data_IF_094036689763
#
_entry.id   IF_094036689763
#
_cell.length_a   1.000
_cell.length_b   1.000
_cell.length_c   1.000
_cell.angle_alpha   90.00
_cell.angle_beta   90.00
_cell.angle_gamma   90.00
#
_symmetry.space_group_name_H-M   'P 1'
#
loop_
_entity.id
_entity.type
_entity.pdbx_description
1 polymer ?
#
# COMPACT_ATOMS: atom_id res chain seq x y z
N UNK A 1 -7.83 -3.43 -35.80
CA UNK A 1 -8.93 -1.91 -35.48
C UNK A 1 -8.01 -1.03 -34.50
N UNK A 2 -7.69 0.17 -34.83
CA UNK A 2 -6.30 0.43 -33.79
C UNK A 2 -6.60 1.03 -32.38
N UNK A 3 -7.88 1.14 -32.26
CA UNK A 3 -8.05 0.68 -30.52
C UNK A 3 -7.38 -0.68 -29.63
N UNK A 4 -7.58 -1.73 -30.65
CA UNK A 4 -7.10 -2.94 -29.74
C UNK A 4 -5.54 -3.06 -29.41
N UNK A 5 -4.80 -1.83 -30.35
CA UNK A 5 -3.56 -2.02 -30.21
C UNK A 5 -3.08 -0.61 -29.09
N UNK A 6 -3.72 0.20 -29.20
CA UNK A 6 -3.55 1.08 -28.02
C UNK A 6 -3.21 0.71 -26.50
N UNK A 7 -4.73 0.17 -26.38
CA UNK A 7 -5.08 -0.19 -25.14
C UNK A 7 -4.05 -1.74 -24.62
N UNK A 8 -3.33 -2.29 -25.37
CA UNK A 8 -2.23 -3.33 -24.75
C UNK A 8 -1.05 -2.55 -25.21
N UNK A 9 -1.06 -1.14 -25.53
CA UNK A 9 0.46 -0.47 -25.08
C UNK A 9 0.20 0.31 -24.04
N UNK A 10 -1.14 0.59 -23.40
CA UNK A 10 -1.35 1.46 -22.30
C UNK A 10 -1.08 0.48 -21.39
N UNK A 11 -1.38 -0.81 -21.18
CA UNK A 11 -1.38 -1.86 -20.49
C UNK A 11 -0.14 -2.38 -19.89
N UNK A 12 0.62 -2.55 -21.18
CA UNK A 12 1.86 -2.97 -21.03
C UNK A 12 2.92 -1.54 -20.10
N UNK A 13 2.60 -0.77 -20.58
CA UNK A 13 2.98 0.55 -19.97
C UNK A 13 3.17 0.33 -18.41
N UNK A 14 1.95 0.91 -17.96
CA UNK A 14 1.04 0.36 -16.92
C UNK A 14 1.96 -1.05 -16.21
N UNK A 15 1.89 -1.77 -16.72
CA UNK A 15 2.58 -2.65 -16.08
C UNK A 15 3.91 -2.87 -15.79
N UNK A 16 4.94 -2.18 -16.60
CA UNK A 16 5.66 -1.62 -16.50
C UNK A 16 6.10 -0.94 -15.15
N UNK A 17 5.65 0.35 -15.29
CA UNK A 17 5.44 1.55 -14.23
C UNK A 17 4.96 0.38 -13.04
N UNK A 18 4.29 -0.29 -12.68
CA UNK A 18 3.79 -1.08 -10.89
C UNK A 18 5.05 -1.90 -11.18
N UNK A 19 6.07 -2.47 -11.91
CA UNK A 19 7.01 -3.10 -11.73
C UNK A 19 8.01 -2.69 -10.87
N UNK A 20 8.13 -1.09 -11.70
CA UNK A 20 9.36 -0.49 -11.09
C UNK A 20 8.66 -0.15 -9.74
N UNK A 21 7.55 0.05 -9.21
CA UNK A 21 7.31 0.39 -8.18
C UNK A 21 7.34 -0.64 -7.09
N UNK A 22 7.23 -1.38 -7.45
CA UNK A 22 7.48 -2.66 -6.81
C UNK A 22 8.99 -3.23 -6.56
N UNK A 23 10.02 -3.01 -7.24
CA UNK A 23 11.34 -2.82 -7.35
C UNK A 23 11.93 -1.56 -6.40
N UNK A 24 11.07 -0.20 -6.48
CA UNK A 24 11.48 0.49 -5.50
C UNK A 24 11.08 0.22 -4.10
N UNK A 25 9.70 -0.32 -3.73
CA UNK A 25 9.32 -0.80 -2.49
C UNK A 25 10.75 -2.10 -2.17
N UNK A 26 11.29 -2.94 -2.78
CA UNK A 26 12.34 -4.03 -2.47
C UNK A 26 13.36 -3.05 -2.18
N UNK A 27 14.16 -2.25 -3.15
CA UNK A 27 15.27 -1.38 -2.66
C UNK A 27 15.08 -0.53 -1.33
N UNK A 28 13.56 -0.43 -1.08
CA UNK A 28 14.08 0.77 -0.02
C UNK A 28 13.99 -0.30 1.42
N UNK A 29 13.24 -1.70 1.44
CA UNK A 29 13.02 -2.54 2.20
C UNK A 29 14.42 -3.00 2.44
N UNK A 30 15.92 -3.16 1.23
CA UNK A 30 17.27 -3.72 1.58
C UNK A 30 17.44 -2.75 2.66
N UNK A 31 17.38 -1.44 2.32
CA UNK A 31 17.76 0.00 3.38
C UNK A 31 17.36 -0.10 4.31
N UNK A 32 16.34 -0.46 5.28
CA UNK A 32 15.79 -0.52 6.18
C UNK A 32 13.94 0.10 6.29
N UNK A 33 14.08 0.73 5.07
CA UNK A 33 12.28 1.17 5.11
C UNK A 33 11.44 0.14 4.67
N UNK A 34 11.11 -0.11 5.69
CA UNK A 34 9.91 -1.54 5.94
C UNK A 34 8.38 -1.44 5.57
N UNK A 35 7.58 -1.79 4.73
CA UNK A 35 6.51 -1.43 4.38
C UNK A 35 5.79 -1.32 6.04
N UNK A 36 4.98 -1.02 5.88
CA UNK A 36 3.89 -0.91 6.54
C UNK A 36 2.23 -1.18 6.53
N UNK A 37 0.97 -1.62 7.37
CA UNK A 37 -0.23 -1.80 6.99
C UNK A 37 -0.26 -3.26 7.23
N UNK A 38 -1.60 -3.98 6.72
CA UNK A 38 -1.97 -5.11 7.17
C UNK A 38 -1.16 -5.60 6.04
N UNK A 39 -0.54 -5.51 4.79
CA UNK A 39 0.01 -6.38 3.85
C UNK A 39 1.13 -6.66 4.37
N UNK A 40 2.10 -5.80 5.42
CA UNK A 40 3.16 -5.81 5.58
C UNK A 40 4.45 -6.60 5.75
N UNK A 41 3.75 -8.23 6.53
CA UNK A 41 4.38 -8.91 6.83
C UNK A 41 4.48 -10.09 6.01
N UNK A 42 3.42 -10.15 4.90
CA UNK A 42 3.34 -10.88 3.44
C UNK A 42 4.11 -10.49 2.29
N UNK A 43 4.41 -8.99 2.59
CA UNK A 43 5.32 -8.85 1.59
C UNK A 43 6.90 -8.85 1.97
N UNK A 44 7.10 -8.50 3.45
CA UNK A 44 8.44 -8.76 4.31
C UNK A 44 8.68 -10.33 3.94
N UNK A 45 8.02 -11.39 4.00
CA UNK A 45 8.74 -13.03 3.52
C UNK A 45 9.01 -13.02 2.25
N UNK A 46 7.94 -12.26 0.91
CA UNK A 46 8.73 -12.37 -0.79
C UNK A 46 9.36 -11.41 -0.85
N UNK A 47 10.16 -10.55 -0.11
CA UNK A 47 11.26 -9.64 -0.22
C UNK A 47 12.66 -10.43 0.41
N UNK A 48 12.40 -11.07 1.81
CA UNK A 48 13.31 -11.91 2.35
C UNK A 48 13.15 -13.17 1.42
N UNK A 49 12.66 -13.64 0.71
CA UNK A 49 12.92 -14.75 -0.52
C UNK A 49 13.54 -14.18 -1.09
N UNK A 50 13.34 -13.51 -1.92
CA UNK A 50 14.30 -12.53 -3.11
C UNK A 50 15.76 -12.46 -2.41
N UNK A 51 15.85 -11.68 -1.17
CA UNK A 51 16.94 -11.13 -1.11
C UNK A 51 17.85 -12.20 -0.79
N UNK A 52 17.18 -13.25 -0.21
CA UNK A 52 18.08 -14.91 0.16
C UNK A 52 18.48 -15.57 -1.20
N UNK A 53 17.76 -15.43 -2.16
CA UNK A 53 17.78 -16.16 -3.45
C UNK A 53 18.74 -15.38 -4.59
N UNK A 54 18.83 -13.80 -4.26
CA UNK A 54 19.61 -13.39 -5.13
C UNK A 54 21.36 -12.79 -4.27
N UNK A 55 21.20 -12.74 -3.20
CA UNK A 55 22.22 -12.26 -2.55
C UNK A 55 22.48 -10.63 -2.49
N UNK A 56 20.88 -9.98 -2.78
CA UNK A 56 21.31 -8.68 -2.77
C UNK A 56 21.53 -8.08 -1.38
N UNK A 57 22.20 -6.97 -1.41
CA UNK A 57 22.80 -5.75 -0.69
C UNK A 57 21.98 -4.22 -0.55
N UNK A 58 22.16 -4.04 0.45
CA UNK A 58 21.50 -2.26 0.74
C UNK A 58 22.49 -1.44 -0.09
N UNK A 59 21.57 -0.93 -1.34
CA UNK A 59 22.10 -0.57 -2.61
C UNK A 59 23.21 -0.99 -3.63
N UNK A 60 22.33 -2.44 -3.77
CA UNK A 60 23.42 -3.22 -4.69
C UNK A 60 23.07 -4.48 -4.96
N UNK A 61 21.96 -4.25 -5.99
CA UNK A 61 21.40 -5.55 -7.24
C UNK A 61 22.56 -5.73 -7.67
N UNK A 62 22.26 -7.36 -7.76
CA UNK A 62 23.30 -8.54 -8.26
C UNK A 62 22.87 -8.41 -9.58
N UNK A 63 21.40 -8.81 -9.65
CA UNK A 63 20.93 -9.42 -10.95
C UNK A 63 19.25 -8.43 -10.89
N UNK A 64 19.72 -7.55 -11.88
CA UNK A 64 18.16 -6.85 -12.16
C UNK A 64 17.11 -7.70 -13.12
N UNK A 65 17.78 -8.28 -14.00
CA UNK A 65 16.59 -8.83 -14.37
C UNK A 65 16.05 -9.85 -14.27
N UNK A 66 16.69 -11.02 -13.36
CA UNK A 66 16.36 -12.12 -12.39
C UNK A 66 15.54 -11.35 -11.23
N UNK A 67 15.60 -10.18 -10.52
CA UNK A 67 15.10 -9.45 -9.43
C UNK A 67 13.68 -8.84 -10.46
N UNK A 68 13.43 -8.45 -11.53
CA UNK A 68 12.66 -8.02 -12.01
C UNK A 68 11.52 -9.00 -12.28
N UNK A 69 12.10 -10.47 -12.55
CA UNK A 69 11.54 -11.32 -13.08
C UNK A 69 10.66 -12.32 -11.45
N UNK A 70 11.40 -12.29 -10.84
CA UNK A 70 11.21 -12.43 -9.31
C UNK A 70 9.71 -11.49 -8.72
N UNK A 71 9.78 -10.58 -9.09
CA UNK A 71 8.54 -9.55 -8.29
C UNK A 71 7.78 -8.96 -9.85
N UNK A 72 7.72 -9.76 -10.67
CA UNK A 72 6.42 -9.60 -11.61
C UNK A 72 5.59 -9.97 -11.21
N UNK A 73 5.13 -10.67 -10.41
CA UNK A 73 3.80 -11.30 -10.11
C UNK A 73 3.42 -10.02 -9.02
N UNK A 74 3.76 -9.31 -8.25
CA UNK A 74 3.98 -8.33 -6.99
C UNK A 74 3.25 -7.53 -7.98
N UNK A 75 3.82 -7.22 -8.64
CA UNK A 75 3.72 -5.76 -10.10
C UNK A 75 2.13 -5.87 -10.38
N UNK A 76 1.76 -7.56 -11.02
CA UNK A 76 0.89 -7.53 -11.72
C UNK A 76 -0.82 -6.96 -10.90
N UNK A 77 -0.25 -7.09 -9.37
CA UNK A 77 -1.38 -7.19 -8.43
C UNK A 77 -1.42 -5.21 -7.49
N UNK A 78 0.04 -4.68 -7.70
CA UNK A 78 -0.24 -3.67 -7.10
C UNK A 78 -1.51 -2.37 -7.92
N UNK A 79 -1.91 -1.72 -6.39
CA UNK A 79 -2.46 -0.60 -7.10
C UNK A 79 -2.10 0.58 -6.30
N UNK A 80 -1.43 1.63 -6.86
CA UNK A 80 -1.09 2.74 -6.22
C UNK A 80 -2.32 3.82 -5.71
N UNK A 81 -2.13 4.18 -4.60
CA UNK A 81 -2.99 4.90 -3.91
C UNK A 81 -2.45 6.01 -3.18
N UNK A 82 -3.55 6.96 -2.86
CA UNK A 82 -3.00 8.20 -2.26
C UNK A 82 -2.80 7.79 -0.66
N UNK A 83 -3.79 7.15 0.22
CA UNK A 83 -3.54 6.72 1.38
C UNK A 83 -2.99 5.33 2.04
N UNK A 84 -2.84 4.42 0.87
CA UNK A 84 -2.34 3.10 0.83
C UNK A 84 -2.17 2.65 -0.68
N UNK A 85 -1.07 1.83 -0.44
CA UNK A 85 -1.02 0.85 -1.95
C UNK A 85 -1.83 -0.20 -1.74
N UNK A 86 -2.26 -0.99 -2.90
CA UNK A 86 -3.04 -1.91 -2.50
C UNK A 86 -2.21 -3.65 -3.66
N UNK A 87 -1.83 -4.15 -2.33
CA UNK A 87 -1.25 -5.59 -3.66
C UNK A 87 -2.71 -6.70 -3.91
N UNK A 88 -3.49 -6.32 -5.03
CA UNK A 88 -4.88 -6.85 -4.58
C UNK A 88 -5.34 -8.16 -5.09
N UNK A 89 -5.40 -8.93 -4.39
CA UNK A 89 -6.13 -10.19 -4.26
C UNK A 89 -7.40 -10.41 -3.98
N UNK A 90 -8.30 -10.54 -4.72
CA UNK A 90 -9.51 -10.63 -4.69
C UNK A 90 -10.16 -11.39 -3.76
N UNK A 91 -9.84 -12.77 -3.33
CA UNK A 91 -9.74 -13.67 -2.27
C UNK A 91 -9.95 -13.14 -1.00
N UNK A 92 -9.26 -11.87 -0.86
CA UNK A 92 -9.24 -11.12 0.19
C UNK A 92 -9.14 -9.89 0.69
N UNK A 93 -9.90 -9.35 -0.54
CA UNK A 93 -10.53 -8.49 -0.48
C UNK A 93 -11.25 -7.48 0.26
N UNK A 94 -11.51 -6.95 1.37
CA UNK A 94 -12.40 -6.20 1.87
C UNK A 94 -13.33 -4.96 1.51
N UNK A 95 -12.81 -4.32 0.36
CA UNK A 95 -13.86 -3.65 -0.63
C UNK A 95 -14.32 -4.44 -1.35
N UNK A 96 -14.55 -5.71 -1.58
CA UNK A 96 -15.92 -6.34 -2.62
C UNK A 96 -16.44 -7.09 -2.00
N UNK A 97 -18.02 -6.84 -2.51
CA UNK A 97 -19.07 -7.91 -2.28
C UNK A 97 -19.04 -9.22 -3.40
N UNK A 98 -20.20 -10.07 -2.50
CA UNK A 98 -20.11 -11.34 -3.25
C UNK A 98 -20.18 -11.21 -4.73
N UNK A 99 -21.16 -10.16 -5.08
CA UNK A 99 -21.69 -10.22 -6.12
C UNK A 99 -20.42 -9.25 -7.51
N UNK A 100 -19.79 -8.70 -6.40
CA UNK A 100 -18.47 -8.20 -7.23
C UNK A 100 -17.82 -8.90 -8.42
N UNK A 101 -17.37 -8.38 -9.76
CA UNK A 101 -16.22 -9.26 -10.26
C UNK A 101 -15.76 -8.34 -10.63
N UNK A 102 -14.63 -7.94 -10.13
CA UNK A 102 -13.30 -6.66 -9.92
C UNK A 102 -12.07 -7.01 -10.84
N UNK A 103 -11.77 -6.77 -11.47
CA UNK A 103 -10.59 -6.73 -12.12
C UNK A 103 -9.62 -5.71 -11.16
N UNK A 104 -10.28 -4.84 -9.98
CA UNK A 104 -9.31 -3.67 -9.53
C UNK A 104 -10.14 -3.58 -8.03
N UNK A 105 -9.32 -3.18 -6.99
CA UNK A 105 -9.75 -2.66 -6.23
C UNK A 105 -10.98 -1.16 -6.43
N UNK A 106 -11.89 -1.69 -5.42
CA UNK A 106 -12.96 -0.55 -4.79
C UNK A 106 -12.60 0.31 -4.18
N UNK A 107 -11.95 1.62 -4.31
CA UNK A 107 -11.28 2.55 -3.74
C UNK A 107 -12.44 3.05 -2.95
N UNK A 108 -13.68 3.60 -3.13
CA UNK A 108 -14.67 3.71 -2.21
C UNK A 108 -14.71 3.24 -1.18
N UNK A 109 -14.77 1.87 -0.85
CA UNK A 109 -14.97 0.65 -0.01
C UNK A 109 -13.75 0.60 1.01
N UNK A 110 -12.45 1.22 0.24
CA UNK A 110 -11.06 0.86 1.27
C UNK A 110 -10.86 0.68 2.52
N UNK A 111 -10.52 -0.35 3.08
CA UNK A 111 -10.28 -0.02 4.32
C UNK A 111 -8.83 -0.24 4.64
N UNK A 112 -8.13 0.97 4.69
CA UNK A 112 -6.47 0.84 4.51
C UNK A 112 -5.91 -0.17 6.17
N UNK A 113 -6.93 -0.04 6.66
CA UNK A 113 -6.07 -0.43 8.44
C UNK A 113 -6.52 -1.15 8.69
N UNK A 114 -7.05 -2.07 7.74
CA UNK A 114 -7.54 -3.73 8.26
C UNK A 114 -7.52 -4.71 6.97
N UNK A 115 -7.92 -4.36 5.54
CA UNK A 115 -7.36 -4.80 4.61
C UNK A 115 -6.15 -5.53 4.34
N UNK A 116 -6.27 -6.78 3.93
CA UNK A 116 -4.86 -7.52 3.80
C UNK A 116 -4.00 -7.05 2.82
N UNK A 117 -4.46 -7.06 1.99
CA UNK A 117 -3.97 -6.13 0.19
C UNK A 117 -3.55 -4.82 0.92
N UNK A 118 -3.81 -4.25 1.52
CA UNK A 118 -3.41 -2.44 2.44
C UNK A 118 -1.46 -2.51 2.70
N UNK A 119 -0.63 -1.98 1.92
CA UNK A 119 0.56 -1.33 2.14
C UNK A 119 0.57 0.01 2.29
N UNK A 120 1.32 0.46 3.04
CA UNK A 120 1.80 1.77 3.48
C UNK A 120 3.28 1.89 3.34
N UNK A 121 3.58 3.41 3.07
CA UNK A 121 4.86 3.23 3.40
C UNK A 121 4.84 4.78 3.53
N UNK A 122 6.39 5.56 4.22
CA UNK A 122 6.39 6.78 4.76
C UNK A 122 5.46 7.87 3.97
N UNK A 123 5.62 7.42 2.32
CA UNK A 123 4.70 9.04 1.41
C UNK A 123 3.22 8.45 1.49
N UNK A 124 2.61 7.70 2.59
CA UNK A 124 1.58 7.69 3.15
C UNK A 124 1.10 8.59 4.79
N UNK A 125 1.94 8.61 5.10
CA UNK A 125 2.29 9.28 6.36
C UNK A 125 1.40 10.86 6.42
N UNK A 126 1.84 12.00 5.89
CA UNK A 126 1.41 13.11 5.45
C UNK A 126 -0.10 13.20 5.29
N UNK A 127 -0.47 12.85 4.32
CA UNK A 127 -1.88 12.17 4.34
C UNK A 127 -2.72 11.86 5.75
N UNK A 128 -2.07 10.65 6.44
CA UNK A 128 -2.83 10.28 7.24
C UNK A 128 -2.74 11.61 8.41
N UNK A 129 -2.29 11.98 8.64
CA UNK A 129 -1.29 13.08 9.77
C UNK A 129 -2.27 14.38 9.56
N UNK A 130 -2.62 15.00 7.97
CA UNK A 130 -3.64 15.72 7.73
C UNK A 130 -5.19 15.50 8.52
N UNK A 131 -5.50 14.18 7.84
CA UNK A 131 -6.79 13.57 8.28
C UNK A 131 -6.94 13.69 10.08
N UNK A 132 -5.66 13.05 10.65
CA UNK A 132 -6.30 13.04 12.33
C UNK A 132 -6.29 14.54 12.85
N UNK A 133 -5.17 16.00 12.27
CA UNK A 133 -5.34 17.34 12.34
C UNK A 133 -7.07 17.44 12.31
N UNK A 134 -7.61 17.35 11.01
CA UNK A 134 -8.72 17.41 10.93
C UNK A 134 -10.64 17.10 11.70
N UNK A 135 -9.76 15.95 12.27
CA UNK A 135 -10.59 14.74 13.26
C UNK A 135 -10.90 15.85 15.03
N UNK A 136 -9.26 16.12 14.83
CA UNK A 136 -8.76 16.87 16.31
C UNK A 136 -9.38 18.03 16.35
N UNK A 137 -9.59 19.36 14.78
CA UNK A 137 -9.85 21.23 14.69
C UNK A 137 -11.50 20.19 14.93
N UNK A 138 -12.31 18.87 14.89
CA UNK A 138 -13.62 19.25 14.62
C UNK A 138 -13.64 18.58 16.28
N UNK A 139 -12.79 18.05 16.53
CA UNK A 139 -12.90 17.55 18.21
C UNK A 139 -13.65 18.79 19.39
N UNK A 140 -12.21 19.67 18.45
CA UNK A 140 -12.37 21.07 19.67
C UNK A 140 -14.00 21.73 19.29
N UNK A 141 -14.61 21.64 18.14
CA UNK A 141 -15.54 22.39 17.97
C UNK A 141 -17.29 21.98 19.21
N UNK A 142 -18.05 22.77 19.23
CA UNK A 142 -19.18 22.73 19.78
C UNK A 142 -20.44 22.03 19.25
N UNK A 143 -20.40 21.42 17.74
CA UNK A 143 -21.24 21.33 17.10
C UNK A 143 -21.29 19.65 16.88
N UNK A 144 -20.84 18.82 17.55
CA UNK A 144 -20.77 17.93 17.50
C UNK A 144 -21.36 17.16 19.05
N UNK A 145 -22.56 16.12 18.58
CA UNK A 145 -22.76 15.28 19.91
C UNK A 145 -21.77 14.75 20.85
N UNK A 146 -21.95 13.76 21.56
CA UNK A 146 -21.05 13.07 22.62
C UNK A 146 -20.66 11.70 21.95
N UNK A 147 -21.62 11.00 21.24
CA UNK A 147 -21.40 10.13 20.13
C UNK A 147 -20.82 10.52 18.82
N UNK A 148 -20.73 11.19 18.25
CA UNK A 148 -19.63 11.90 17.12
C UNK A 148 -18.57 12.04 17.82
N UNK A 149 -18.33 12.78 18.73
CA UNK A 149 -17.19 13.24 19.34
C UNK A 149 -15.80 11.52 19.47
N UNK A 150 -17.07 10.67 20.42
CA UNK A 150 -16.04 9.52 20.79
C UNK A 150 -16.04 8.80 19.42
N UNK A 151 -16.47 8.54 18.39
CA UNK A 151 -16.21 8.30 17.14
C UNK A 151 -15.18 8.68 16.12
N UNK A 152 -15.03 10.12 16.39
CA UNK A 152 -13.60 10.94 15.41
C UNK A 152 -12.59 10.45 16.70
N UNK A 153 -12.55 10.71 17.99
CA UNK A 153 -11.63 10.20 18.75
C UNK A 153 -11.49 8.58 18.25
N UNK A 154 -11.76 7.29 18.32
CA UNK A 154 -11.37 6.37 18.13
C UNK A 154 -10.79 5.87 16.56
N UNK A 155 -11.31 7.00 15.78
CA UNK A 155 -10.94 7.18 14.39
C UNK A 155 -9.87 7.19 14.09
N UNK A 156 -9.30 8.49 14.98
CA UNK A 156 -8.52 9.27 15.27
C UNK A 156 -6.88 8.44 15.79
N UNK A 157 -7.53 7.20 16.38
CA UNK A 157 -6.53 6.53 17.54
C UNK A 157 -5.83 5.45 16.08
N UNK A 158 -7.35 4.77 15.70
CA UNK A 158 -6.84 3.85 14.48
C UNK A 158 -6.05 4.23 13.63
N UNK A 159 -6.02 5.47 12.98
CA UNK A 159 -4.96 6.05 12.21
C UNK A 159 -4.01 6.24 12.67
N UNK A 160 -3.53 6.97 14.08
CA UNK A 160 -2.44 7.02 14.84
C UNK A 160 -1.80 5.62 14.49
N UNK A 161 -2.16 4.74 15.06
CA UNK A 161 -1.48 3.39 15.06
C UNK A 161 -1.45 2.82 13.64
N UNK A 162 -1.92 2.77 12.67
CA UNK A 162 -1.85 2.47 11.38
C UNK A 162 -0.10 2.97 10.83
N UNK A 163 -0.10 4.43 11.48
CA UNK A 163 1.03 5.20 10.87
C UNK A 163 2.31 4.95 11.64
N UNK A 164 2.31 4.60 13.15
CA UNK A 164 3.43 4.95 14.20
C UNK A 164 4.41 4.12 14.05
N UNK A 165 4.32 2.85 13.22
CA UNK A 165 5.89 2.57 12.70
C UNK A 165 6.56 3.09 11.62
N UNK A 166 6.02 4.00 10.98
CA UNK A 166 5.96 4.98 9.81
C UNK A 166 7.15 6.35 10.08
N UNK A 167 6.48 6.76 11.25
CA UNK A 167 7.07 7.79 11.73
C UNK A 167 8.15 7.69 12.51
N UNK A 168 8.28 6.56 13.04
CA UNK A 168 9.48 6.29 14.15
C UNK A 168 10.37 5.08 13.28
N UNK A 169 10.65 5.13 12.11
CA UNK A 169 11.52 4.20 11.74
C UNK A 169 12.58 3.86 12.58
N UNK A 170 12.74 2.70 13.58
CA UNK A 170 13.81 2.59 14.59
C UNK A 170 15.13 2.57 14.18
N UNK A 171 15.42 3.76 14.33
CA UNK A 171 17.37 3.65 14.08
C UNK A 171 17.94 2.58 14.37
#
# INVERSE_FOLDING_TARGET
>A
APHGDFRRAVEQERALGQLDDVVAYYEAYLQGDEPGGPASSRLKQEFDHVRDTLGDLPGRILDQKRLRTMLAHLGKTLHVGFLNDCFFDPASALCLRSDDRPAAPVISRCSPDRCPNSCLTSRHVAPWRASIEDGERLLQGNTLSAVQKVAIAQDNDRKRRLIAHLEDPKV
#
